data_IF_347581047374
#
_entry.id   IF_347581047374
#
_cell.length_a   1.000
_cell.length_b   1.000
_cell.length_c   1.000
_cell.angle_alpha   90.00
_cell.angle_beta   90.00
_cell.angle_gamma   90.00
#
_symmetry.space_group_name_H-M   'P 1'
#
loop_
_entity.id
_entity.type
_entity.pdbx_description
1 polymer ?
#
# COMPACT_ATOMS: atom_id res chain seq x y z
N UNK A 1 -30.35 33.99 45.01
CA UNK A 1 -30.07 32.52 45.01
C UNK A 1 -31.64 32.05 43.64
N UNK A 2 -32.12 32.60 43.26
CA UNK A 2 -33.22 32.25 41.93
C UNK A 2 -32.53 33.02 40.40
N UNK A 3 -32.29 33.92 40.67
CA UNK A 3 -31.65 34.79 39.22
C UNK A 3 -30.32 34.25 38.89
N UNK A 4 -29.21 33.44 39.83
CA UNK A 4 -28.54 32.81 39.49
C UNK A 4 -28.52 31.50 38.98
N UNK A 5 -29.69 30.56 39.63
CA UNK A 5 -30.19 29.31 38.95
C UNK A 5 -30.57 29.67 37.18
N UNK A 6 -31.37 30.73 37.22
CA UNK A 6 -32.36 30.84 36.32
C UNK A 6 -31.06 30.95 34.92
N UNK A 7 -29.69 32.04 35.11
CA UNK A 7 -28.53 32.49 34.44
C UNK A 7 -28.21 30.57 33.78
N UNK A 8 -27.72 30.29 35.03
CA UNK A 8 -26.80 28.39 34.81
C UNK A 8 -28.20 27.44 34.03
N UNK A 9 -29.67 27.68 33.93
CA UNK A 9 -30.18 27.40 33.06
C UNK A 9 -30.25 27.38 31.69
N UNK A 10 -29.88 29.23 31.21
CA UNK A 10 -30.07 29.37 30.36
C UNK A 10 -28.43 29.10 29.54
N UNK A 11 -27.64 29.00 30.58
CA UNK A 11 -26.42 28.69 29.65
C UNK A 11 -25.99 27.23 29.30
N UNK A 12 -27.40 26.76 30.22
CA UNK A 12 -26.75 25.37 29.83
C UNK A 12 -27.85 24.85 28.31
N UNK A 13 -28.81 25.31 28.52
CA UNK A 13 -29.32 25.33 27.14
C UNK A 13 -28.95 25.96 25.83
N UNK A 14 -27.66 26.77 25.68
CA UNK A 14 -26.99 27.74 24.82
C UNK A 14 -25.53 26.38 23.96
N UNK A 15 -25.33 25.26 25.24
CA UNK A 15 -25.06 24.47 24.71
C UNK A 15 -25.02 23.94 23.07
N UNK A 16 -24.40 24.72 21.86
CA UNK A 16 -24.09 24.12 20.78
C UNK A 16 -24.14 22.78 20.74
N UNK A 17 -25.51 22.27 20.26
CA UNK A 17 -25.69 20.60 20.05
C UNK A 17 -24.89 20.69 18.65
N UNK A 18 -23.80 19.83 19.04
CA UNK A 18 -21.97 19.37 18.06
C UNK A 18 -23.14 18.96 17.26
N UNK A 19 -23.64 19.03 16.31
CA UNK A 19 -23.73 18.18 15.13
C UNK A 19 -22.42 17.17 15.05
N UNK A 20 -23.55 15.88 15.61
CA UNK A 20 -22.86 14.69 14.76
C UNK A 20 -22.61 14.67 13.54
N UNK A 21 -21.19 14.81 13.28
CA UNK A 21 -20.65 14.62 12.00
C UNK A 21 -20.91 13.36 11.68
N UNK A 22 -21.84 13.15 10.11
CA UNK A 22 -22.41 12.10 10.12
C UNK A 22 -21.03 10.85 9.27
N UNK A 23 -21.06 10.62 9.71
CA UNK A 23 -20.39 9.09 9.29
C UNK A 23 -20.38 8.26 8.19
N UNK A 24 -19.73 8.16 7.20
CA UNK A 24 -20.61 7.44 5.69
C UNK A 24 -20.11 6.26 6.22
N UNK A 25 -21.34 5.52 5.22
CA UNK A 25 -21.12 3.94 5.22
C UNK A 25 -20.77 3.90 3.81
N UNK A 26 -20.39 2.91 2.87
CA UNK A 26 -19.81 2.59 1.57
C UNK A 26 -21.58 2.72 1.10
N UNK A 27 -22.74 2.08 1.54
CA UNK A 27 -23.44 2.17 0.78
C UNK A 27 -24.27 3.55 1.07
N UNK A 28 -24.29 4.61 1.46
CA UNK A 28 -24.61 6.23 1.84
C UNK A 28 -24.00 6.72 0.93
N UNK A 29 -22.63 6.13 0.35
CA UNK A 29 -21.94 7.24 -0.43
C UNK A 29 -22.56 7.51 -2.52
N UNK A 30 -22.95 8.76 -2.38
CA UNK A 30 -24.20 8.94 -3.54
C UNK A 30 -22.60 8.47 -4.60
N UNK A 31 -22.56 7.43 -5.26
CA UNK A 31 -21.94 7.13 -6.46
C UNK A 31 -22.44 8.14 -7.99
N UNK A 32 -22.44 9.14 -7.70
CA UNK A 32 -22.85 10.52 -8.74
C UNK A 32 -22.44 9.80 -10.31
N UNK A 33 -21.22 9.00 -10.66
CA UNK A 33 -21.11 8.31 -11.89
C UNK A 33 -22.12 7.04 -12.20
N UNK A 34 -23.00 6.56 -11.48
CA UNK A 34 -23.86 5.72 -11.48
C UNK A 34 -24.85 6.28 -12.26
N UNK A 35 -25.20 6.93 -11.94
CA UNK A 35 -26.32 8.40 -12.52
C UNK A 35 -26.45 9.26 -13.24
N UNK A 36 -25.29 9.71 -13.61
CA UNK A 36 -24.64 10.86 -14.97
C UNK A 36 -23.10 10.03 -14.96
N UNK A 37 -23.03 9.89 -16.07
CA UNK A 37 -21.44 9.13 -16.59
C UNK A 37 -20.44 10.37 -17.04
N UNK A 38 -20.58 11.38 -16.51
CA UNK A 38 -20.02 12.46 -17.31
C UNK A 38 -19.52 13.36 -15.31
N UNK A 39 -20.25 12.75 -14.53
CA UNK A 39 -19.77 13.27 -12.84
C UNK A 39 -19.31 12.05 -12.56
N UNK A 40 -17.66 12.18 -11.63
CA UNK A 40 -17.00 11.99 -11.59
C UNK A 40 -16.68 12.15 -9.48
N UNK A 41 -16.96 13.33 -9.00
CA UNK A 41 -17.06 14.06 -7.86
C UNK A 41 -18.35 13.75 -6.91
N UNK A 42 -17.77 12.89 -5.63
CA UNK A 42 -18.59 12.72 -4.97
C UNK A 42 -18.36 12.94 -3.69
N UNK A 43 -19.24 14.36 -3.71
CA UNK A 43 -19.24 15.46 -2.52
C UNK A 43 -20.53 16.16 -1.67
N UNK A 44 -21.22 14.76 -1.25
CA UNK A 44 -22.45 15.22 -0.38
C UNK A 44 -22.40 16.47 0.35
N UNK A 45 -21.80 16.90 1.46
CA UNK A 45 -21.24 17.69 2.39
C UNK A 45 -20.83 19.11 1.81
N UNK A 46 -20.55 18.82 0.37
CA UNK A 46 -20.14 20.45 0.04
C UNK A 46 -18.90 20.93 0.47
N UNK A 47 -18.21 20.06 0.74
CA UNK A 47 -16.40 20.27 0.89
C UNK A 47 -15.87 21.03 -0.15
N UNK A 48 -16.33 20.47 -1.37
CA UNK A 48 -15.78 21.53 -2.71
C UNK A 48 -16.92 22.54 -2.88
N UNK A 49 -16.29 23.48 -3.39
CA UNK A 49 -16.98 24.23 -4.24
C UNK A 49 -17.47 23.76 -5.65
N UNK A 50 -19.13 24.53 -6.14
CA UNK A 50 -19.40 23.99 -7.53
C UNK A 50 -18.56 23.77 -9.12
N UNK A 51 -17.81 25.07 -8.68
CA UNK A 51 -16.73 25.38 -9.57
C UNK A 51 -15.72 24.49 -9.67
N UNK A 52 -14.97 23.67 -8.72
CA UNK A 52 -13.44 23.21 -8.46
C UNK A 52 -14.51 21.58 -8.52
N UNK A 53 -15.70 21.63 -8.25
CA UNK A 53 -16.42 19.70 -8.30
C UNK A 53 -16.39 20.01 -9.84
N UNK A 54 -17.09 20.92 -11.05
CA UNK A 54 -17.21 21.11 -12.29
C UNK A 54 -15.89 21.30 -12.79
N UNK A 55 -14.90 21.57 -12.40
CA UNK A 55 -13.39 21.59 -13.20
C UNK A 55 -12.97 20.51 -13.32
N UNK A 56 -12.92 19.46 -12.05
CA UNK A 56 -12.69 17.95 -11.66
C UNK A 56 -13.28 17.32 -12.68
N UNK A 57 -14.52 17.53 -12.62
CA UNK A 57 -15.19 16.48 -13.74
C UNK A 57 -15.08 16.82 -14.78
N UNK A 58 -15.18 17.85 -15.84
CA UNK A 58 -14.63 18.02 -16.86
C UNK A 58 -13.29 17.51 -17.20
N UNK A 59 -12.51 17.76 -16.75
CA UNK A 59 -10.96 16.84 -16.59
C UNK A 59 -10.96 15.46 -16.24
N UNK A 60 -11.90 14.91 -15.55
CA UNK A 60 -11.35 13.10 -15.75
C UNK A 60 -12.85 13.00 -16.91
N UNK A 61 -13.80 13.37 -17.25
CA UNK A 61 -14.16 13.25 -18.84
C UNK A 61 -13.46 13.07 -19.85
N UNK A 62 -12.51 14.05 -19.96
CA UNK A 62 -11.59 14.24 -21.09
C UNK A 62 -10.52 13.14 -20.69
N UNK A 63 -10.10 13.14 -19.49
CA UNK A 63 -9.01 11.74 -18.89
C UNK A 63 -9.79 10.15 -19.74
N UNK A 64 -11.02 10.02 -19.62
CA UNK A 64 -11.81 8.87 -19.62
C UNK A 64 -12.22 8.67 -20.76
N UNK A 65 -11.88 9.26 -21.69
CA UNK A 65 -12.41 9.40 -22.92
C UNK A 65 -10.94 9.40 -24.12
N UNK A 66 -9.83 9.55 -23.31
CA UNK A 66 -8.36 9.14 -23.77
C UNK A 66 -8.34 8.19 -23.59
N UNK A 67 -7.60 7.91 -22.15
CA UNK A 67 -7.11 6.99 -21.20
C UNK A 67 -8.12 5.79 -21.70
N UNK A 68 -9.54 5.83 -21.06
CA UNK A 68 -10.19 4.60 -20.85
C UNK A 68 -10.15 4.77 -18.93
N UNK A 69 -9.23 5.02 -18.52
CA UNK A 69 -9.25 5.19 -16.94
C UNK A 69 -10.52 5.43 -16.11
N UNK A 70 -11.11 4.93 -15.15
CA UNK A 70 -11.76 4.90 -14.41
C UNK A 70 -11.84 5.51 -13.19
N UNK A 71 -11.86 7.01 -12.63
CA UNK A 71 -11.98 7.83 -11.27
C UNK A 71 -13.32 8.09 -10.96
N UNK A 72 -13.08 7.95 -9.51
CA UNK A 72 -14.07 8.67 -8.40
C UNK A 72 -12.97 9.18 -7.57
N UNK A 73 -13.79 10.55 -7.23
CA UNK A 73 -13.38 11.31 -6.29
C UNK A 73 -14.13 11.30 -5.16
N UNK A 74 -14.04 11.74 -3.84
CA UNK A 74 -14.90 11.54 -2.90
C UNK A 74 -14.60 12.85 -2.10
N UNK A 75 -15.41 13.72 -1.74
CA UNK A 75 -14.78 14.53 -0.14
C UNK A 75 -16.13 14.17 0.75
N UNK A 76 -15.38 13.75 1.57
CA UNK A 76 -16.59 13.46 2.78
C UNK A 76 -16.18 13.85 4.23
N UNK A 77 -16.66 14.28 4.97
CA UNK A 77 -16.72 15.04 6.36
C UNK A 77 -16.15 13.72 7.17
N UNK A 78 -16.55 12.41 7.08
CA UNK A 78 -16.09 11.50 7.88
C UNK A 78 -16.87 9.90 7.33
N UNK A 79 -15.49 9.20 7.60
CA UNK A 79 -16.07 7.48 7.08
C UNK A 79 -16.05 6.44 8.39
N UNK A 80 -16.79 5.97 8.02
CA UNK A 80 -17.16 4.78 9.12
C UNK A 80 -15.72 4.11 9.70
N UNK A 81 -15.73 3.44 10.92
CA UNK A 81 -14.65 2.89 11.37
C UNK A 81 -12.91 3.71 11.05
N UNK A 82 -13.26 4.82 10.73
CA UNK A 82 -11.98 6.28 10.47
C UNK A 82 -10.66 5.73 9.66
N UNK A 83 -10.65 4.29 9.10
CA UNK A 83 -9.75 3.94 8.14
C UNK A 83 -10.28 4.25 6.84
N UNK A 84 -9.48 5.01 6.60
CA UNK A 84 -9.52 5.80 4.67
C UNK A 84 -9.43 4.99 3.95
N UNK A 85 -8.08 4.17 4.12
CA UNK A 85 -7.68 3.20 3.29
C UNK A 85 -8.69 1.86 3.28
N UNK A 86 -9.14 1.38 4.09
CA UNK A 86 -9.74 0.09 3.95
C UNK A 86 -11.29 0.69 3.45
N UNK A 87 -11.75 2.10 3.42
CA UNK A 87 -12.69 2.75 3.21
C UNK A 87 -13.06 2.68 1.58
N UNK A 88 -11.74 3.22 1.10
CA UNK A 88 -11.92 3.08 -0.39
C UNK A 88 -11.14 2.27 -1.24
N UNK A 89 -11.36 1.34 -0.40
CA UNK A 89 -10.31 0.01 -0.83
C UNK A 89 -11.44 -0.50 -1.62
N UNK A 90 -12.38 -1.05 -0.19
CA UNK A 90 -13.93 -1.80 -0.25
C UNK A 90 -14.82 -1.24 -1.20
N UNK A 91 -14.48 0.36 -1.12
CA UNK A 91 -15.51 0.90 -2.32
C UNK A 91 -15.46 0.53 -3.27
N UNK A 92 -14.35 0.82 -4.09
CA UNK A 92 -14.00 0.53 -4.97
C UNK A 92 -14.06 -1.49 -5.59
N UNK A 93 -13.52 -1.93 -4.76
CA UNK A 93 -14.08 -3.03 -5.05
C UNK A 93 -15.45 -3.91 -4.91
N UNK A 94 -16.48 -3.09 -4.17
CA UNK A 94 -18.16 -3.24 -4.06
C UNK A 94 -18.43 -2.54 -5.29
N UNK A 95 -18.00 -1.13 -5.64
CA UNK A 95 -18.74 -0.82 -6.98
C UNK A 95 -17.68 -1.06 -7.99
N UNK A 96 -16.72 -2.18 -8.19
CA UNK A 96 -15.62 -2.32 -9.20
C UNK A 96 -15.28 -1.31 -10.14
N UNK A 97 -14.81 -0.27 -9.34
CA UNK A 97 -14.20 0.70 -9.96
C UNK A 97 -13.25 0.46 -11.25
N UNK A 98 -13.27 0.71 -12.23
CA UNK A 98 -12.02 0.38 -13.66
C UNK A 98 -12.79 -0.65 -14.02
N UNK A 99 -11.65 -1.19 -15.73
CA UNK A 99 -12.09 -1.75 -16.36
C UNK A 99 -11.70 -3.61 -16.21
N UNK A 100 -12.62 -4.39 -16.22
CA UNK A 100 -12.38 -5.59 -15.34
C UNK A 100 -10.64 -6.44 -16.32
N UNK A 101 -10.40 -6.09 -17.50
CA UNK A 101 -9.27 -6.54 -18.41
C UNK A 101 -8.37 -6.06 -18.20
N UNK A 102 -8.80 -4.19 -17.55
CA UNK A 102 -6.89 -3.50 -17.48
C UNK A 102 -6.86 -3.01 -15.95
N UNK A 103 -8.12 -3.18 -14.85
CA UNK A 103 -7.65 -2.86 -13.21
C UNK A 103 -7.30 -1.45 -13.58
N UNK A 104 -7.93 -0.59 -14.23
CA UNK A 104 -7.31 0.38 -14.41
C UNK A 104 -8.33 1.56 -13.60
N UNK A 105 -8.80 1.44 -12.60
CA UNK A 105 -9.92 1.94 -11.72
C UNK A 105 -8.85 2.87 -10.56
N UNK A 106 -9.09 4.32 -10.42
CA UNK A 106 -8.82 5.03 -9.44
C UNK A 106 -9.56 5.35 -8.71
N UNK A 107 -8.98 5.36 -7.38
CA UNK A 107 -10.32 6.12 -6.25
C UNK A 107 -9.16 7.33 -5.20
N UNK A 108 -9.64 8.64 -5.30
CA UNK A 108 -9.39 9.54 -4.37
C UNK A 108 -10.31 9.76 -3.44
N UNK A 109 -10.25 9.79 -2.33
CA UNK A 109 -10.95 10.21 -0.54
C UNK A 109 -10.24 11.01 0.04
N UNK A 110 -10.92 11.96 -0.21
CA UNK A 110 -10.38 13.15 1.44
C UNK A 110 -11.87 12.93 2.08
N UNK A 111 -10.97 12.71 3.55
CA UNK A 111 -11.34 13.43 4.85
C UNK A 111 -11.60 14.13 5.61
N UNK A 112 -12.42 15.07 5.66
CA UNK A 112 -12.09 16.47 6.36
C UNK A 112 -11.71 16.19 7.97
N UNK A 113 -12.66 14.94 8.41
CA UNK A 113 -13.22 14.86 9.71
C UNK A 113 -12.08 14.10 10.36
N UNK A 114 -11.57 12.80 9.70
CA UNK A 114 -10.21 12.10 9.60
C UNK A 114 -8.91 12.52 9.38
N UNK A 115 -9.07 14.30 8.61
CA UNK A 115 -7.90 14.54 7.92
C UNK A 115 -7.03 13.85 7.71
N UNK A 116 -7.51 13.04 6.41
CA UNK A 116 -6.95 12.03 5.65
C UNK A 116 -7.27 12.34 4.44
N UNK A 117 -6.05 12.10 2.92
CA UNK A 117 -6.00 12.13 1.98
C UNK A 117 -5.26 10.73 1.86
N UNK A 118 -6.55 10.04 0.67
CA UNK A 118 -6.34 8.52 0.20
C UNK A 118 -6.32 8.39 -1.20
N UNK A 119 -5.30 7.52 -2.10
CA UNK A 119 -5.40 7.25 -3.45
C UNK A 119 -4.94 5.94 -2.84
N UNK A 120 -6.33 5.15 -4.10
CA UNK A 120 -5.86 3.70 -4.08
C UNK A 120 -5.95 3.37 -5.66
N UNK A 121 -5.19 3.08 -6.30
CA UNK A 121 -4.78 2.40 -7.88
C UNK A 121 -4.88 0.89 -7.51
N UNK A 122 -6.16 1.29 -8.91
CA UNK A 122 -6.42 -0.25 -9.64
C UNK A 122 -4.55 -1.14 -10.21
N UNK A 123 -4.59 -2.37 -10.18
CA UNK A 123 -3.39 -2.95 -10.86
C UNK A 123 -2.81 -2.36 -11.89
N UNK A 124 -3.32 -1.91 -12.97
CA UNK A 124 -3.09 -1.53 -14.26
C UNK A 124 -2.79 -0.12 -14.20
N UNK A 125 -2.94 0.58 -13.19
CA UNK A 125 -2.17 1.97 -12.71
C UNK A 125 -1.39 1.91 -11.88
N UNK A 126 -0.72 0.67 -11.64
CA UNK A 126 0.60 0.62 -10.22
C UNK A 126 1.92 0.94 -11.42
N UNK A 127 2.05 0.38 -12.55
CA UNK A 127 3.27 0.87 -13.19
C UNK A 127 3.36 2.41 -13.15
N UNK A 128 2.53 3.31 -13.51
CA UNK A 128 2.01 4.99 -13.85
C UNK A 128 1.98 5.44 -12.65
N UNK A 129 1.02 5.34 -11.39
CA UNK A 129 1.10 5.55 -10.48
C UNK A 129 1.53 4.87 -9.08
N UNK A 130 2.30 4.33 -8.89
CA UNK A 130 3.03 3.13 -7.68
C UNK A 130 2.88 4.19 -6.52
N UNK A 131 2.94 3.81 -5.79
CA UNK A 131 2.53 4.04 -4.00
C UNK A 131 3.56 5.23 -3.58
N UNK A 132 4.83 5.21 -4.08
CA UNK A 132 5.79 6.57 -3.92
C UNK A 132 5.01 7.86 -4.54
N UNK A 133 4.72 7.33 -5.91
CA UNK A 133 4.02 8.78 -6.70
C UNK A 133 3.10 9.31 -6.22
N UNK A 134 1.95 8.79 -5.65
CA UNK A 134 0.68 8.99 -5.00
C UNK A 134 1.11 9.78 -3.99
N UNK A 135 2.24 9.17 -2.91
CA UNK A 135 2.70 9.73 -1.82
C UNK A 135 3.04 11.13 -2.39
N UNK A 136 4.31 10.86 -3.39
CA UNK A 136 4.53 11.84 -3.50
C UNK A 136 3.74 13.52 -4.15
N UNK A 137 2.57 12.86 -4.83
CA UNK A 137 1.64 14.18 -5.11
C UNK A 137 0.75 14.55 -3.88
N UNK A 138 0.48 13.94 -3.21
CA UNK A 138 -0.15 13.88 -1.89
C UNK A 138 0.58 15.25 -1.20
N UNK A 139 1.81 14.69 -0.91
CA UNK A 139 2.48 15.94 -0.08
C UNK A 139 3.61 17.16 -0.56
N UNK A 140 2.78 16.85 -2.15
CA UNK A 140 3.63 18.05 -2.70
C UNK A 140 2.32 19.04 -3.38
N UNK A 141 1.34 18.48 -3.27
CA UNK A 141 0.04 19.20 -4.18
C UNK A 141 -1.10 19.06 -3.47
N UNK A 142 -1.32 18.36 -2.35
CA UNK A 142 -2.80 17.72 -1.88
C UNK A 142 -1.96 18.91 -0.25
N UNK A 143 -1.31 18.02 0.35
CA UNK A 143 -1.43 18.22 1.94
C UNK A 143 -1.32 19.42 2.29
N UNK A 144 -0.27 20.93 1.63
CA UNK A 144 0.14 21.72 2.06
C UNK A 144 -1.17 22.85 2.20
N UNK A 145 -2.14 22.67 1.11
CA UNK A 145 -3.81 23.32 0.92
C UNK A 145 -4.60 22.84 2.30
N UNK A 146 -4.37 21.22 2.20
CA UNK A 146 -5.22 20.71 3.41
C UNK A 146 -4.85 20.93 5.00
N UNK A 147 -3.54 21.12 5.03
CA UNK A 147 -3.38 21.92 6.53
C UNK A 147 -3.76 22.57 6.81
N UNK A 148 -4.05 23.80 5.45
CA UNK A 148 -4.62 25.00 5.71
C UNK A 148 -6.24 25.23 5.68
N UNK A 149 -7.00 24.50 5.63
CA UNK A 149 -8.37 24.43 5.15
C UNK A 149 -8.52 24.57 3.69
N UNK A 150 -7.91 24.80 2.70
CA UNK A 150 -7.64 25.22 1.17
C UNK A 150 -8.29 23.72 0.55
N UNK A 151 -9.37 23.01 0.64
CA UNK A 151 -9.85 22.09 0.40
C UNK A 151 -9.73 21.88 -1.29
N UNK A 152 -10.42 23.04 -1.99
CA UNK A 152 -9.84 22.90 -3.28
C UNK A 152 -9.00 23.35 -4.01
N UNK A 153 -8.49 24.47 -3.68
CA UNK A 153 -7.29 24.07 -4.27
C UNK A 153 -6.26 23.20 -4.16
N UNK A 154 -6.04 22.04 -2.76
CA UNK A 154 -5.37 21.02 -2.82
C UNK A 154 -6.11 20.20 -3.72
N UNK A 155 -7.76 20.04 -4.01
CA UNK A 155 -8.01 18.84 -4.50
C UNK A 155 -7.77 19.11 -5.87
N UNK A 156 -7.84 20.36 -6.14
CA UNK A 156 -7.57 20.50 -7.74
C UNK A 156 -6.48 20.55 -8.36
N UNK A 157 -5.41 20.76 -7.96
CA UNK A 157 -4.18 20.83 -7.75
C UNK A 157 -3.57 19.33 -7.58
N UNK A 158 -3.62 18.46 -6.81
CA UNK A 158 -3.66 17.23 -6.54
C UNK A 158 -4.28 16.42 -7.78
N UNK A 159 -5.45 16.52 -8.27
CA UNK A 159 -6.05 15.69 -9.73
C UNK A 159 -5.32 16.51 -11.03
N UNK A 160 -4.94 17.37 -11.06
CA UNK A 160 -4.14 18.14 -12.38
C UNK A 160 -2.96 17.18 -12.11
N UNK A 161 -2.24 16.86 -11.08
CA UNK A 161 -0.81 16.08 -10.69
C UNK A 161 -1.05 14.59 -11.26
N UNK A 162 -2.19 13.89 -11.27
CA UNK A 162 -2.61 12.61 -11.20
C UNK A 162 -2.95 12.84 -12.71
N UNK A 163 -3.81 13.93 -12.95
CA UNK A 163 -3.83 13.49 -14.52
C UNK A 163 -3.09 13.96 -15.66
N UNK A 164 -1.78 14.84 -15.13
CA UNK A 164 -0.77 14.77 -16.01
C UNK A 164 0.15 13.20 -16.03
N UNK A 165 0.61 12.91 -14.84
CA UNK A 165 0.74 11.54 -14.95
C UNK A 165 0.49 10.39 -15.39
N UNK A 166 -0.84 10.09 -15.56
CA UNK A 166 -1.79 9.44 -16.42
C UNK A 166 -1.89 9.48 -17.89
N UNK A 167 -2.00 10.76 -17.97
CA UNK A 167 -1.78 11.61 -19.69
C UNK A 167 -0.23 11.32 -19.74
N UNK A 168 0.57 11.18 -19.45
CA UNK A 168 1.97 10.88 -20.16
C UNK A 168 2.56 9.45 -20.34
N UNK A 169 1.43 9.25 -19.70
CA UNK A 169 2.37 6.86 -19.70
C UNK A 169 1.69 6.60 -21.16
N UNK A 170 1.04 7.36 -21.89
CA UNK A 170 0.64 7.00 -23.02
C UNK A 170 1.52 7.43 -24.79
N UNK A 171 2.36 8.23 -23.63
CA UNK A 171 3.71 8.82 -24.79
C UNK A 171 4.87 7.96 -24.27
N UNK A 172 4.76 6.96 -23.14
CA UNK A 172 5.92 6.21 -23.06
C UNK A 172 6.14 4.68 -23.24
N UNK A 173 5.35 4.42 -23.97
CA UNK A 173 5.07 2.67 -24.52
C UNK A 173 5.21 2.90 -25.63
N UNK A 174 5.92 3.90 -26.76
CA UNK A 174 5.79 4.53 -27.62
C UNK A 174 7.34 4.69 -27.99
N UNK A 175 8.33 5.21 -27.03
CA UNK A 175 9.34 5.75 -26.76
C UNK A 175 10.34 5.09 -25.25
N UNK A 176 10.62 3.47 -25.57
CA UNK A 176 11.18 2.66 -24.27
C UNK A 176 12.48 2.92 -24.42
N UNK A 177 12.72 4.18 -24.28
CA UNK A 177 14.03 3.81 -24.18
C UNK A 177 14.80 6.14 -24.21
N UNK A 178 14.12 6.60 -23.38
CA UNK A 178 15.04 8.21 -22.89
C UNK A 178 14.99 8.34 -21.25
N UNK A 179 16.01 7.67 -20.53
CA UNK A 179 17.40 7.82 -20.13
C UNK A 179 17.02 9.66 -18.86
N UNK A 180 16.34 9.11 -17.79
CA UNK A 180 16.74 9.86 -16.93
C UNK A 180 18.25 9.45 -16.58
N UNK A 181 19.42 10.56 -16.50
CA UNK A 181 20.67 10.29 -16.21
C UNK A 181 20.45 11.13 -15.27
N UNK A 182 20.28 10.66 -13.95
CA UNK A 182 20.77 10.74 -12.49
C UNK A 182 21.07 9.90 -12.07
N UNK A 183 21.37 8.55 -11.94
CA UNK A 183 21.77 6.88 -11.36
C UNK A 183 22.90 6.90 -11.53
N UNK A 184 23.68 7.53 -11.94
CA UNK A 184 25.55 6.48 -12.08
C UNK A 184 25.95 6.82 -10.56
N UNK A 185 25.53 7.64 -9.98
CA UNK A 185 26.31 7.95 -8.67
C UNK A 185 25.77 7.04 -7.65
N UNK A 186 24.34 6.41 -7.65
CA UNK A 186 23.69 5.75 -6.40
C UNK A 186 23.64 4.61 -6.96
N UNK A 187 23.76 3.72 -8.38
CA UNK A 187 24.34 2.56 -9.04
C UNK A 187 25.67 2.02 -8.75
N UNK A 188 26.71 3.09 -8.90
CA UNK A 188 27.82 3.04 -8.32
C UNK A 188 28.21 2.64 -6.37
N UNK A 189 27.30 3.45 -5.67
CA UNK A 189 27.55 3.07 -4.11
C UNK A 189 26.55 1.76 -4.03
N UNK A 190 25.54 1.45 -4.56
CA UNK A 190 25.18 -0.11 -4.25
C UNK A 190 25.86 -1.28 -4.91
N UNK A 191 26.30 -1.11 -6.20
CA UNK A 191 27.34 -2.05 -6.87
C UNK A 191 28.43 -2.24 -5.76
N UNK A 192 28.98 -1.38 -5.62
CA UNK A 192 30.42 -1.45 -4.08
C UNK A 192 29.44 -1.98 -2.74
N UNK A 193 28.12 -1.93 -2.53
CA UNK A 193 28.06 -2.29 -1.35
C UNK A 193 27.45 -3.42 -1.26
N UNK A 194 27.03 -3.98 -2.84
CA UNK A 194 26.56 -5.17 -2.76
C UNK A 194 27.37 -6.22 -3.25
N UNK A 195 28.80 -5.73 -3.70
CA UNK A 195 29.76 -6.72 -3.68
C UNK A 195 31.00 -6.86 -2.39
N UNK A 196 30.54 -6.04 -1.49
CA UNK A 196 31.27 -5.89 -0.03
C UNK A 196 30.26 -6.83 0.27
N UNK A 197 28.91 -6.85 0.18
CA UNK A 197 28.05 -7.65 1.57
C UNK A 197 28.27 -9.05 0.73
N UNK A 198 28.41 -9.34 -0.45
CA UNK A 198 28.45 -10.70 -1.09
C UNK A 198 29.86 -10.96 -0.80
N UNK A 199 30.70 -10.26 -0.49
CA UNK A 199 32.27 -10.81 -0.42
C UNK A 199 32.40 -11.16 1.01
N UNK A 200 31.85 -10.21 1.83
CA UNK A 200 32.16 -10.66 3.23
C UNK A 200 30.62 -12.07 3.77
N UNK A 201 29.47 -12.01 2.68
CA UNK A 201 29.12 -13.59 2.83
C UNK A 201 29.94 -14.75 2.87
N UNK A 202 30.47 -14.07 1.71
CA UNK A 202 31.30 -15.54 1.37
C UNK A 202 32.77 -15.91 2.30
N UNK A 203 33.73 -14.46 2.80
CA UNK A 203 33.95 -14.43 4.32
C UNK A 203 33.77 -15.10 5.04
N UNK A 204 32.66 -14.80 5.73
CA UNK A 204 31.72 -15.82 6.75
C UNK A 204 31.50 -17.47 6.32
N UNK A 205 30.77 -17.58 5.36
CA UNK A 205 30.84 -19.47 4.92
C UNK A 205 32.43 -19.71 5.03
N UNK A 206 33.62 -19.35 4.43
CA UNK A 206 34.72 -19.64 4.67
C UNK A 206 35.26 -19.56 5.41
N UNK A 207 35.07 -19.09 6.80
CA UNK A 207 35.59 -18.60 8.36
C UNK A 207 34.86 -20.11 8.81
N UNK A 208 33.19 -19.85 8.70
CA UNK A 208 31.99 -21.17 9.11
C UNK A 208 32.69 -22.54 8.55
N UNK A 209 33.29 -22.71 7.11
CA UNK A 209 33.60 -24.20 6.30
C UNK A 209 35.06 -24.50 6.89
N UNK A 210 35.70 -23.64 7.62
CA UNK A 210 37.16 -23.62 7.47
C UNK A 210 37.43 -25.57 8.69
N UNK A 211 37.85 -26.59 8.24
CA UNK A 211 37.85 -27.39 8.66
C UNK A 211 38.29 -27.23 10.44
N UNK A 212 38.01 -27.83 11.10
CA UNK A 212 38.27 -27.94 12.73
C UNK A 212 39.52 -28.27 13.00
N UNK A 213 40.23 -28.27 14.14
CA UNK A 213 41.44 -28.99 14.53
C UNK A 213 41.30 -30.21 14.87
N UNK A 214 41.59 -31.09 14.58
CA UNK A 214 41.75 -32.66 15.32
C UNK A 214 42.13 -32.73 16.79
N UNK A 215 41.54 -33.15 17.77
CA UNK A 215 41.81 -32.94 18.98
C UNK A 215 43.34 -34.05 19.28
N UNK A 216 43.56 -34.71 18.50
CA UNK A 216 44.35 -36.14 18.40
C UNK A 216 46.01 -35.26 17.61
N UNK A 217 45.86 -34.94 16.66
CA UNK A 217 46.98 -34.37 15.57
C UNK A 217 47.30 -32.77 15.50
N UNK A 218 46.11 -31.87 16.14
CA UNK A 218 46.02 -30.37 16.78
C UNK A 218 46.05 -30.04 14.63
N UNK A 219 46.08 -30.86 13.96
CA UNK A 219 46.08 -30.11 12.10
C UNK A 219 44.57 -29.74 12.01
N UNK A 220 44.21 -29.28 10.71
CA UNK A 220 43.46 -28.64 10.37
C UNK A 220 42.61 -29.89 9.42
N UNK A 221 42.45 -30.63 9.31
CA UNK A 221 41.94 -32.10 8.91
C UNK A 221 40.59 -32.65 8.86
N UNK A 222 40.45 -32.06 10.19
CA UNK A 222 38.69 -33.03 10.93
C UNK A 222 37.58 -32.61 10.28
N UNK A 223 37.09 -33.21 9.66
CA UNK A 223 35.64 -33.40 8.88
C UNK A 223 34.66 -34.14 9.19
N UNK A 224 33.47 -33.55 9.12
CA UNK A 224 31.88 -34.32 9.30
C UNK A 224 32.32 -35.37 7.91
N UNK A 225 31.71 -36.41 8.48
CA UNK A 225 31.51 -37.86 7.49
C UNK A 225 30.27 -37.87 7.24
N UNK A 226 29.73 -38.46 8.38
CA UNK A 226 28.16 -38.82 8.86
C UNK A 226 27.23 -37.74 9.89
N UNK A 227 25.95 -37.85 9.31
CA UNK A 227 25.12 -37.05 10.06
C UNK A 227 24.16 -37.90 10.15
N UNK A 228 23.30 -38.29 11.47
CA UNK A 228 22.05 -38.72 10.92
C UNK A 228 21.15 -38.22 12.35
N UNK A 229 19.82 -37.97 11.79
CA UNK A 229 19.07 -38.07 13.04
C UNK A 229 18.51 -38.83 13.70
N UNK A 230 18.72 -38.84 15.02
CA UNK A 230 18.26 -39.77 15.99
C UNK A 230 16.78 -38.99 16.91
N UNK A 231 16.70 -37.95 16.48
CA UNK A 231 15.29 -37.50 17.46
C UNK A 231 14.75 -35.94 16.60
N UNK A 232 13.29 -36.08 16.97
CA UNK A 232 12.89 -34.69 16.12
C UNK A 232 11.24 -34.83 16.76
N UNK A 233 11.09 -33.76 17.91
CA UNK A 233 9.96 -33.54 18.25
C UNK A 233 10.24 -32.19 19.32
N UNK A 234 8.89 -31.48 19.23
CA UNK A 234 8.47 -30.38 19.91
C UNK A 234 9.71 -28.84 19.07
N UNK A 235 9.86 -28.88 18.12
CA UNK A 235 10.79 -28.00 17.66
C UNK A 235 12.26 -28.06 17.75
N UNK A 236 12.82 -29.53 18.11
CA UNK A 236 14.13 -29.73 18.43
C UNK A 236 14.32 -30.78 17.70
N UNK A 237 15.68 -30.72 16.98
CA UNK A 237 16.13 -31.77 16.37
C UNK A 237 17.40 -32.56 17.18
N UNK A 238 17.92 -33.89 17.02
CA UNK A 238 19.18 -34.34 17.79
C UNK A 238 19.80 -35.08 16.77
N UNK A 239 20.70 -34.35 16.37
CA UNK A 239 21.70 -35.66 15.25
C UNK A 239 22.68 -36.41 15.80
N UNK A 240 23.07 -37.46 15.28
CA UNK A 240 24.18 -38.54 15.53
C UNK A 240 25.45 -38.04 14.69
N UNK A 241 26.85 -37.41 14.66
CA UNK A 241 27.24 -36.87 13.44
C UNK A 241 28.34 -37.22 14.42
N UNK A 242 29.27 -37.86 13.28
CA UNK A 242 30.91 -38.15 13.27
C UNK A 242 31.98 -37.41 12.32
N UNK A 243 32.40 -37.24 13.62
CA UNK A 243 34.05 -36.58 12.71
C UNK A 243 35.56 -37.44 12.44
N UNK A 244 36.03 -37.27 11.48
CA UNK A 244 37.33 -38.18 11.23
C UNK A 244 38.10 -37.15 10.49
N UNK A 245 39.35 -37.03 11.13
CA UNK A 245 40.63 -36.45 10.58
C UNK A 245 41.61 -37.30 9.06
N UNK A 246 41.42 -36.75 8.04
CA UNK A 246 41.75 -37.32 7.30
C UNK A 246 43.59 -37.62 7.30
N UNK A 247 44.24 -37.03 8.25
CA UNK A 247 45.60 -37.48 8.67
C UNK A 247 45.93 -37.97 9.60
N UNK A 248 45.43 -38.52 10.38
CA UNK A 248 45.45 -39.19 11.22
C UNK A 248 44.62 -40.42 11.79
N UNK A 249 43.48 -40.25 11.13
CA UNK A 249 42.45 -40.90 11.24
C UNK A 249 41.62 -41.21 12.28
N UNK A 250 42.02 -40.24 13.34
CA UNK A 250 41.08 -40.34 14.74
C UNK A 250 39.27 -39.82 14.10
N UNK A 251 38.72 -40.67 15.24
CA UNK A 251 37.15 -40.41 14.99
C UNK A 251 36.29 -40.15 15.88
N UNK A 252 35.56 -39.12 15.65
CA UNK A 252 34.82 -38.50 17.35
C UNK A 252 33.07 -38.50 16.84
N UNK A 253 32.83 -39.00 17.80
CA UNK A 253 31.17 -38.79 17.58
C UNK A 253 30.68 -37.96 18.86
N UNK A 254 29.84 -37.37 18.11
CA UNK A 254 29.06 -36.13 18.81
C UNK A 254 27.16 -36.07 18.33
N UNK A 255 26.45 -35.76 19.78
CA UNK A 255 25.40 -35.31 19.22
C UNK A 255 25.11 -33.83 19.23
N UNK A 256 24.63 -33.43 17.96
CA UNK A 256 24.25 -31.59 17.79
C UNK A 256 22.62 -31.62 17.96
N UNK A 257 22.30 -30.89 18.86
CA UNK A 257 21.13 -30.26 19.01
C UNK A 257 20.80 -28.81 18.00
N UNK A 258 19.56 -29.15 16.98
CA UNK A 258 19.62 -27.84 15.89
C UNK A 258 17.89 -27.92 16.20
N UNK A 259 17.47 -26.38 16.34
CA UNK A 259 15.97 -25.82 16.32
C UNK A 259 15.29 -25.69 15.19
N UNK A 260 14.60 -26.17 14.61
CA UNK A 260 13.31 -26.29 13.27
C UNK A 260 12.03 -24.73 13.53
N UNK A 261 11.70 -24.45 12.86
CA UNK A 261 10.28 -23.37 13.01
C UNK A 261 9.40 -23.77 12.05
N UNK A 262 8.24 -24.41 12.35
CA UNK A 262 7.11 -24.66 11.60
C UNK A 262 6.36 -23.43 10.86
N UNK A 263 6.59 -23.47 10.01
CA UNK A 263 6.03 -21.95 9.03
C UNK A 263 4.63 -22.77 8.76
N UNK A 264 3.48 -22.21 8.82
CA UNK A 264 2.05 -22.97 8.83
C UNK A 264 1.83 -21.86 7.83
N UNK A 265 1.71 -22.35 6.73
CA UNK A 265 0.88 -21.35 5.37
C UNK A 265 -0.81 -22.08 5.26
N UNK A 266 -1.82 -20.74 5.79
CA UNK A 266 -2.64 -21.61 5.32
C UNK A 266 -3.26 -20.63 4.57
N UNK A 267 -3.97 -21.44 3.58
CA UNK A 267 -4.83 -20.24 1.89
C UNK A 267 -6.62 -20.35 2.48
N UNK A 268 -7.05 -19.42 2.22
CA UNK A 268 -8.33 -19.45 1.80
C UNK A 268 -8.74 -18.91 0.71
N UNK A 269 -9.94 -19.88 0.00
CA UNK A 269 -10.01 -19.09 -1.21
C UNK A 269 -11.63 -19.06 -0.75
N UNK A 270 -12.19 -17.92 -1.27
CA UNK A 270 -13.23 -17.70 -1.34
C UNK A 270 -14.43 -16.88 -2.72
N UNK A 271 -15.50 -17.70 -3.11
CA UNK A 271 -15.71 -17.43 -4.20
C UNK A 271 -17.01 -16.53 -3.74
N UNK A 272 -17.39 -15.65 -4.93
CA UNK A 272 -18.80 -14.84 -4.40
C UNK A 272 -19.39 -14.11 -6.00
N UNK A 273 -20.69 -14.84 -6.41
CA UNK A 273 -21.36 -14.25 -7.42
C UNK A 273 -21.77 -13.04 -7.76
N UNK A 274 -21.93 -12.77 -8.57
CA UNK A 274 -22.91 -11.17 -9.35
C UNK A 274 -24.23 -11.35 -9.23
N UNK A 275 -24.53 -10.17 -9.10
CA UNK A 275 -26.13 -9.53 -9.75
C UNK A 275 -25.72 -7.94 -10.52
N UNK A 276 -26.80 -8.13 -11.18
CA UNK A 276 -26.88 -6.79 -12.47
C UNK A 276 -27.73 -6.21 -12.54
N UNK A 277 -27.62 -4.95 -12.33
CA UNK A 277 -28.38 -3.88 -12.28
C UNK A 277 -28.02 -3.09 -13.42
N UNK A 278 -28.63 -2.68 -14.27
CA UNK A 278 -28.84 -1.72 -15.72
C UNK A 278 -28.90 0.12 -15.38
N UNK A 279 -27.27 0.80 -15.13
CA UNK A 279 -27.05 1.81 -15.01
C UNK A 279 -25.53 2.32 -15.13
N UNK A 280 -25.38 3.37 -15.88
CA UNK A 280 -24.10 3.37 -15.80
C UNK A 280 -22.37 2.39 -14.70
N UNK A 281 -22.24 1.58 -15.33
CA UNK A 281 -21.26 0.38 -14.78
C UNK A 281 -19.89 0.74 -14.78
N UNK A 282 -19.53 0.77 -13.71
CA UNK A 282 -17.52 0.46 -13.79
C UNK A 282 -17.44 -0.69 -14.30
N UNK A 283 -16.03 -0.87 -14.68
CA UNK A 283 -16.06 -2.09 -15.63
C UNK A 283 -15.82 -3.23 -14.62
N UNK A 284 -15.58 -3.35 -13.56
CA UNK A 284 -15.49 -4.33 -12.54
C UNK A 284 -13.87 -4.61 -12.20
N UNK A 285 -13.31 -3.43 -12.55
CA UNK A 285 -11.76 -3.63 -12.32
C UNK A 285 -11.44 -4.23 -10.82
N UNK A 286 -10.13 -4.66 -10.50
CA UNK A 286 -9.56 -5.19 -9.05
C UNK A 286 -8.11 -4.22 -8.46
N UNK A 287 -8.35 -3.96 -7.32
CA UNK A 287 -7.86 -3.39 -6.87
C UNK A 287 -6.45 -4.30 -5.87
N UNK A 288 -4.91 -3.77 -6.25
CA UNK A 288 -4.11 -4.65 -5.75
C UNK A 288 -3.56 -4.69 -4.13
N UNK A 289 -4.54 -3.21 -3.84
CA UNK A 289 -4.06 -2.35 -2.21
C UNK A 289 -3.01 -1.96 -2.40
N UNK A 290 -2.46 -1.38 -4.04
CA UNK A 290 -1.93 -0.45 -4.23
C UNK A 290 -2.19 1.27 -4.01
N UNK A 291 -1.63 2.13 -3.25
CA UNK A 291 -2.01 3.47 -3.06
C UNK A 291 -1.18 4.30 -2.07
N UNK A 292 -1.66 4.96 -1.44
CA UNK A 292 -0.83 6.33 -0.66
C UNK A 292 -2.04 6.52 -0.19
N UNK A 293 -1.63 7.12 1.43
CA UNK A 293 -2.61 8.04 2.26
C UNK A 293 -1.83 8.60 3.35
N UNK A 294 -2.06 10.00 3.44
CA UNK A 294 -1.43 10.76 4.52
C UNK A 294 -2.63 11.21 4.95
N UNK A 295 -2.07 11.51 6.23
CA UNK A 295 -2.37 12.58 6.96
C UNK A 295 -2.10 14.08 6.82
N UNK A 296 -3.26 15.01 7.31
CA UNK A 296 -2.45 16.29 7.39
C UNK A 296 -2.89 17.36 8.24
#
# INVERSE_FOLDING_TARGET
MKKIFVILIVSLLLLPLAGQAKAYKIEDVPMVHLKDSTKFVCNPDKILSPSTQESIDTMLLALKRTTGIEVVVMALTDVEDGDCYQFALSLGEKYGVGKKKKDNGLIVLLSTGQRCIQIVTGYGLEGILPDAVCKRIQEKHMNPYFAKGEWDKGMLEGMKAIRQRLANADETDADGAKKESSTSSVLGFFAIYFFGLVGFIWFLVWICNRPKRCPKCNERAFKRISMKLVFRQGGKQRYHVVYTCKKCGHTEERDEESSYSTGSGGGRRSSGGGSRSSGGSFGGGHFGGGGAGSKF
#
